data_IF_228733980317
#
_entry.id   IF_228733980317
#
_cell.length_a   1.000
_cell.length_b   1.000
_cell.length_c   1.000
_cell.angle_alpha   90.00
_cell.angle_beta   90.00
_cell.angle_gamma   90.00
#
_symmetry.space_group_name_H-M   'P 1'
#
loop_
_entity.id
_entity.type
_entity.pdbx_description
1 polymer ?
#
# COMPACT_ATOMS: atom_id res chain seq x y z
N UNK A 1 2.32 -2.67 -28.96
CA UNK A 1 2.79 -1.80 -29.66
C UNK A 1 3.25 -0.64 -28.98
N UNK A 2 4.41 -0.51 -28.12
CA UNK A 2 4.72 0.89 -28.21
C UNK A 2 4.88 1.35 -29.35
N UNK A 3 4.60 2.47 -29.90
CA UNK A 3 5.38 3.58 -30.86
C UNK A 3 6.52 4.01 -30.56
N UNK A 4 8.17 4.03 -30.95
CA UNK A 4 8.76 4.83 -31.63
C UNK A 4 8.84 6.04 -31.66
N UNK A 5 7.18 6.76 -31.68
CA UNK A 5 7.27 7.89 -31.63
C UNK A 5 8.15 8.90 -31.08
N UNK A 6 8.53 9.33 -31.90
CA UNK A 6 10.25 10.68 -30.85
C UNK A 6 9.12 11.70 -30.29
N UNK A 7 8.82 11.04 -28.65
CA UNK A 7 7.76 12.22 -28.02
C UNK A 7 9.36 12.95 -27.39
N UNK A 8 8.97 14.47 -27.63
CA UNK A 8 10.10 14.94 -27.27
C UNK A 8 9.23 15.03 -25.59
N UNK A 9 11.03 14.71 -24.93
CA UNK A 9 10.77 14.80 -23.15
C UNK A 9 10.61 15.83 -23.17
N UNK A 10 9.67 16.44 -21.75
CA UNK A 10 9.35 17.82 -21.54
C UNK A 10 10.48 18.41 -20.81
N UNK A 11 11.18 19.64 -21.40
CA UNK A 11 12.18 20.15 -20.58
C UNK A 11 12.40 19.80 -19.10
N UNK A 12 10.98 19.81 -18.23
CA UNK A 12 11.20 19.25 -16.55
C UNK A 12 11.81 18.31 -16.38
N UNK A 13 11.00 17.48 -16.89
CA UNK A 13 11.44 15.80 -16.42
C UNK A 13 13.07 15.29 -17.44
N UNK A 14 13.63 15.81 -18.27
CA UNK A 14 15.00 15.67 -18.62
C UNK A 14 15.89 16.20 -17.74
N UNK A 15 15.71 17.08 -17.13
CA UNK A 15 16.78 18.28 -16.07
C UNK A 15 16.40 16.94 -15.11
N UNK A 16 15.29 16.82 -14.36
CA UNK A 16 15.05 15.98 -13.07
C UNK A 16 15.56 14.39 -13.90
N UNK A 17 15.40 13.80 -14.70
CA UNK A 17 16.10 12.53 -14.89
C UNK A 17 17.54 13.00 -15.01
N UNK A 18 18.38 14.04 -15.56
CA UNK A 18 19.73 14.08 -15.40
C UNK A 18 20.36 14.80 -14.38
N UNK A 19 19.54 14.98 -13.31
CA UNK A 19 20.19 15.82 -11.83
C UNK A 19 20.10 13.88 -11.10
N UNK A 20 19.14 12.82 -11.30
CA UNK A 20 19.19 11.81 -10.36
C UNK A 20 20.25 11.01 -11.10
N UNK A 21 20.28 11.33 -12.37
CA UNK A 21 21.79 10.22 -12.76
C UNK A 21 23.04 10.95 -12.40
N UNK A 22 23.48 11.64 -12.30
CA UNK A 22 24.40 12.79 -11.83
C UNK A 22 24.47 12.45 -10.51
N UNK A 23 23.26 12.54 -9.69
CA UNK A 23 23.85 11.90 -8.40
C UNK A 23 23.72 10.73 -7.66
N UNK A 24 23.98 9.32 -8.94
CA UNK A 24 23.81 7.79 -9.14
C UNK A 24 22.87 7.16 -8.48
N UNK A 25 21.70 7.79 -8.35
CA UNK A 25 20.15 7.21 -8.10
C UNK A 25 19.42 7.23 -9.27
N UNK A 26 18.93 6.27 -9.25
CA UNK A 26 17.43 5.95 -10.45
C UNK A 26 16.17 6.82 -10.21
N UNK A 27 16.03 7.84 -11.19
CA UNK A 27 14.95 8.78 -11.63
C UNK A 27 13.59 7.82 -11.08
N UNK A 28 13.24 8.77 -10.52
CA UNK A 28 11.40 8.20 -9.46
C UNK A 28 10.35 8.71 -10.93
N UNK A 29 11.01 9.43 -11.49
CA UNK A 29 10.28 10.05 -12.90
C UNK A 29 10.71 10.16 -14.47
N UNK A 30 10.09 10.03 -15.50
CA UNK A 30 10.82 9.65 -16.77
C UNK A 30 11.37 8.64 -17.10
N UNK A 31 11.25 7.47 -16.32
CA UNK A 31 11.58 6.48 -16.71
C UNK A 31 11.11 5.62 -18.05
N UNK A 32 10.03 5.74 -18.63
CA UNK A 32 9.47 5.33 -19.96
C UNK A 32 10.36 6.01 -20.82
N UNK A 33 10.95 7.12 -20.81
CA UNK A 33 11.55 8.07 -21.87
C UNK A 33 13.21 7.38 -21.74
N UNK A 34 13.61 6.62 -20.92
CA UNK A 34 14.81 6.65 -20.91
C UNK A 34 15.49 4.58 -20.53
N UNK A 35 13.99 4.42 -20.87
CA UNK A 35 13.88 2.60 -20.23
C UNK A 35 14.64 2.39 -21.65
N UNK A 36 15.44 1.54 -22.05
CA UNK A 36 16.14 0.38 -23.11
C UNK A 36 16.37 -0.70 -23.05
N UNK A 37 16.04 -1.81 -23.60
CA UNK A 37 16.64 -3.03 -23.90
C UNK A 37 15.85 -3.94 -22.94
N UNK A 38 14.99 -3.53 -21.99
CA UNK A 38 14.49 -4.18 -20.93
C UNK A 38 12.97 -5.19 -21.20
N UNK A 39 12.35 -4.83 -22.51
CA UNK A 39 11.06 -5.10 -23.19
C UNK A 39 10.31 -6.73 -22.49
N UNK A 40 11.67 -7.66 -22.58
CA UNK A 40 10.91 -8.68 -22.40
C UNK A 40 10.65 -8.86 -20.58
N UNK A 41 11.68 -8.75 -20.08
CA UNK A 41 11.62 -8.15 -18.43
C UNK A 41 10.64 -7.77 -18.17
N UNK A 42 10.04 -6.50 -19.01
CA UNK A 42 9.22 -5.71 -18.34
C UNK A 42 7.24 -6.48 -18.47
N UNK A 43 7.51 -6.92 -19.87
CA UNK A 43 6.34 -7.40 -20.18
C UNK A 43 6.14 -8.79 -19.67
N UNK A 44 7.17 -9.98 -19.26
CA UNK A 44 7.18 -10.92 -18.24
C UNK A 44 6.65 -10.16 -16.43
N UNK A 45 6.73 -8.97 -15.82
CA UNK A 45 6.45 -8.31 -14.92
C UNK A 45 4.84 -8.18 -15.08
N UNK A 46 5.13 -7.33 -16.17
CA UNK A 46 3.60 -7.01 -16.31
C UNK A 46 2.48 -8.10 -16.63
N UNK A 47 3.37 -9.07 -17.53
CA UNK A 47 2.10 -10.06 -17.14
C UNK A 47 1.73 -10.95 -15.57
N UNK A 48 2.98 -11.06 -14.95
CA UNK A 48 1.84 -11.60 -13.43
C UNK A 48 1.34 -10.43 -12.65
N UNK A 49 2.10 -8.79 -13.18
CA UNK A 49 0.81 -8.22 -12.34
C UNK A 49 -1.02 -8.37 -12.89
N UNK A 50 -0.88 -8.32 -14.13
CA UNK A 50 -2.41 -8.76 -14.79
C UNK A 50 -2.74 -9.95 -13.94
N UNK A 51 -2.30 -10.88 -14.20
CA UNK A 51 -2.42 -12.29 -13.27
C UNK A 51 -3.17 -11.81 -11.43
N UNK A 52 -2.44 -10.91 -11.13
CA UNK A 52 -2.24 -10.17 -9.86
C UNK A 52 -3.68 -9.73 -9.85
N UNK A 53 -4.13 -8.73 -10.70
CA UNK A 53 -5.01 -7.91 -10.76
C UNK A 53 -6.24 -8.92 -11.09
N UNK A 54 -6.56 -9.59 -11.43
CA UNK A 54 -7.67 -11.00 -12.01
C UNK A 54 -7.37 -11.80 -10.75
N UNK A 55 -6.91 -11.29 -9.36
CA UNK A 55 -6.96 -12.21 -7.70
C UNK A 55 -5.65 -13.30 -7.77
N UNK A 56 -5.01 -13.16 -8.89
CA UNK A 56 -4.46 -14.37 -8.37
C UNK A 56 -3.10 -13.72 -8.00
N UNK A 57 -2.12 -14.62 -7.35
CA UNK A 57 -0.42 -13.98 -7.02
C UNK A 57 0.72 -14.37 -7.69
N UNK A 58 1.51 -13.37 -7.74
CA UNK A 58 3.13 -14.08 -7.93
C UNK A 58 4.22 -14.11 -7.64
N UNK A 59 5.89 -14.11 -7.32
CA UNK A 59 6.62 -13.83 -6.64
C UNK A 59 7.99 -14.37 -7.84
N UNK A 60 8.64 -12.84 -7.89
CA UNK A 60 9.94 -13.09 -8.93
C UNK A 60 10.83 -12.50 -7.86
N UNK A 61 12.10 -13.36 -8.31
CA UNK A 61 13.24 -13.14 -8.60
C UNK A 61 14.73 -12.12 -9.19
N UNK A 62 14.60 -11.41 -8.83
CA UNK A 62 15.69 -10.43 -9.63
C UNK A 62 17.02 -10.74 -9.35
N UNK A 63 17.79 -11.36 -10.25
CA UNK A 63 19.21 -11.91 -10.09
C UNK A 63 19.75 -11.45 -11.12
N UNK A 64 21.10 -10.68 -10.68
CA UNK A 64 22.09 -9.74 -11.29
C UNK A 64 23.41 -9.19 -10.71
N UNK A 65 24.42 -9.24 -11.34
CA UNK A 65 25.12 -8.34 -10.87
C UNK A 65 25.26 -7.02 -10.39
N UNK A 66 26.03 -6.58 -9.57
CA UNK A 66 25.73 -5.00 -9.18
C UNK A 66 26.14 -4.10 -10.52
N UNK A 67 25.16 -3.01 -10.83
CA UNK A 67 25.11 -2.21 -11.80
C UNK A 67 24.62 -2.74 -13.07
N UNK A 68 23.94 -3.99 -12.81
CA UNK A 68 23.20 -4.68 -13.88
C UNK A 68 21.07 -3.78 -14.48
N UNK A 69 21.22 -2.71 -13.50
CA UNK A 69 19.82 -1.87 -13.41
C UNK A 69 18.82 -2.61 -12.53
N UNK A 70 18.98 -3.80 -11.81
CA UNK A 70 17.75 -4.11 -11.08
C UNK A 70 16.85 -3.28 -10.51
N UNK A 71 17.86 -2.05 -9.49
CA UNK A 71 16.40 -1.01 -9.09
C UNK A 71 16.27 -0.53 -10.42
N UNK A 72 16.96 0.20 -11.12
CA UNK A 72 16.12 0.52 -12.58
C UNK A 72 15.16 -0.16 -13.35
N UNK A 73 14.97 -1.36 -13.05
CA UNK A 73 13.78 -2.19 -13.83
C UNK A 73 12.62 -2.18 -12.36
N UNK A 74 12.87 -2.57 -10.73
CA UNK A 74 11.85 -2.21 -10.22
C UNK A 74 11.44 -1.54 -10.30
N UNK A 75 12.03 0.01 -10.01
CA UNK A 75 11.51 1.43 -9.66
C UNK A 75 10.47 1.66 -11.42
N UNK A 76 10.89 0.93 -12.58
CA UNK A 76 9.93 0.94 -13.79
C UNK A 76 8.64 0.19 -13.79
N UNK A 77 8.64 -0.68 -12.77
CA UNK A 77 7.53 -1.60 -13.12
C UNK A 77 6.69 -1.38 -11.60
N UNK A 78 7.12 -0.43 -10.52
CA UNK A 78 7.07 0.11 -9.41
C UNK A 78 5.65 1.12 -10.12
N UNK A 79 6.23 2.21 -11.14
CA UNK A 79 5.26 3.43 -11.74
C UNK A 79 4.08 2.60 -12.55
N UNK A 80 4.57 1.59 -13.33
CA UNK A 80 3.52 1.19 -13.95
C UNK A 80 2.49 0.28 -13.63
N UNK A 81 2.67 -0.35 -12.19
CA UNK A 81 1.61 -1.07 -11.37
C UNK A 81 0.92 0.33 -10.38
N UNK A 82 1.54 0.91 -9.76
CA UNK A 82 1.16 2.55 -9.56
C UNK A 82 -0.49 2.98 -10.43
N UNK A 83 0.25 3.41 -11.74
CA UNK A 83 -1.10 3.71 -13.20
C UNK A 83 -2.10 2.51 -12.72
N UNK A 84 -1.68 1.15 -13.04
CA UNK A 84 -3.13 0.46 -12.59
C UNK A 84 -3.85 0.56 -11.86
N UNK A 85 -3.32 1.35 -10.37
CA UNK A 85 -4.15 1.38 -9.29
C UNK A 85 -3.85 0.35 -8.38
N UNK A 86 -2.80 -0.05 -8.34
CA UNK A 86 -1.92 -0.97 -7.32
C UNK A 86 -1.22 -0.18 -6.11
N UNK A 87 -1.32 -0.56 -4.94
CA UNK A 87 -0.49 0.19 -3.68
C UNK A 87 1.25 -0.80 -4.01
N UNK A 88 1.91 -0.44 -3.34
CA UNK A 88 2.88 -0.69 -3.38
C UNK A 88 3.84 -0.71 -2.26
N UNK A 89 4.49 -1.36 -1.70
CA UNK A 89 5.49 -1.21 -0.71
C UNK A 89 6.68 -1.73 -0.88
N UNK A 90 7.79 -0.46 -0.75
CA UNK A 90 9.20 -1.25 -0.93
C UNK A 90 9.89 -1.26 0.65
N UNK A 91 10.74 -2.48 0.57
CA UNK A 91 11.99 -2.33 1.52
C UNK A 91 12.67 -2.65 1.39
N UNK A 92 13.71 -1.68 1.78
CA UNK A 92 15.60 -2.27 1.62
C UNK A 92 15.91 -3.66 3.13
N UNK A 93 16.28 -4.84 2.39
CA UNK A 93 16.75 -5.67 3.45
C UNK A 93 18.05 -5.21 4.23
N UNK A 94 18.04 -5.83 4.75
CA UNK A 94 19.24 -5.35 6.05
C UNK A 94 20.01 -6.02 6.86
N UNK A 95 20.80 -6.43 7.97
CA UNK A 95 21.24 -7.18 8.69
C UNK A 95 19.63 -7.03 9.79
N UNK A 96 19.36 -5.91 9.76
CA UNK A 96 18.42 -5.28 10.94
C UNK A 96 17.15 -5.57 10.41
N UNK A 97 17.24 -5.84 9.41
CA UNK A 97 15.69 -6.42 8.37
C UNK A 97 15.43 -7.18 7.63
N UNK A 98 15.10 -8.13 8.38
CA UNK A 98 15.17 -9.57 7.49
C UNK A 98 13.83 -9.85 7.18
N UNK A 99 13.47 -10.73 5.74
CA UNK A 99 11.96 -11.61 5.55
C UNK A 99 11.44 -12.61 7.29
N UNK A 100 12.94 -13.20 7.57
CA UNK A 100 12.57 -13.83 8.53
C UNK A 100 14.09 -13.52 8.73
N UNK A 101 13.80 -13.61 10.61
CA UNK A 101 14.64 -13.69 11.28
C UNK A 101 14.28 -13.74 13.09
N UNK A 102 14.81 -13.28 13.66
CA UNK A 102 15.01 -13.45 15.11
C UNK A 102 14.81 -12.39 15.63
N UNK A 103 14.67 -11.28 17.07
CA UNK A 103 14.86 -10.47 17.51
C UNK A 103 14.36 -9.13 16.99
N UNK A 104 13.76 -9.25 16.40
CA UNK A 104 12.44 -7.68 15.49
C UNK A 104 12.87 -7.68 14.50
N UNK A 105 13.46 -8.76 13.96
CA UNK A 105 13.99 -8.36 12.53
C UNK A 105 12.72 -8.43 11.43
N UNK A 106 12.08 -9.25 11.34
CA UNK A 106 10.50 -9.80 10.34
C UNK A 106 9.48 -8.22 10.94
N UNK A 107 9.89 -7.98 12.10
CA UNK A 107 8.54 -6.32 12.49
C UNK A 107 9.59 -5.40 12.09
N UNK A 108 10.87 -5.24 11.72
CA UNK A 108 11.39 -3.82 11.44
C UNK A 108 11.35 -3.88 10.06
N UNK A 109 11.33 -4.80 9.18
CA UNK A 109 11.29 -5.40 7.60
C UNK A 109 9.05 -4.85 7.47
N UNK A 110 8.46 -5.30 8.37
CA UNK A 110 7.06 -4.71 8.31
C UNK A 110 6.60 -3.59 8.10
N UNK A 111 7.31 -2.79 9.14
CA UNK A 111 7.23 -1.52 9.54
C UNK A 111 7.81 -0.36 8.35
N UNK A 112 9.30 -0.40 7.62
CA UNK A 112 9.23 -0.29 6.51
C UNK A 112 8.76 -0.60 5.70
N UNK A 113 8.53 -1.36 5.46
CA UNK A 113 6.72 -1.74 4.07
C UNK A 113 5.62 -1.18 4.16
N UNK A 114 5.05 -0.91 5.93
CA UNK A 114 3.84 -0.31 5.90
C UNK A 114 4.23 1.34 5.62
N UNK A 115 5.27 1.51 6.74
CA UNK A 115 5.98 3.37 6.15
C UNK A 115 6.21 3.68 5.02
N UNK A 116 6.29 2.87 4.07
CA UNK A 116 6.74 3.08 2.73
C UNK A 116 5.50 2.75 1.77
N UNK A 117 4.36 2.14 2.03
CA UNK A 117 3.34 2.40 1.08
C UNK A 117 2.76 3.62 0.07
N UNK A 118 2.83 3.24 -1.13
CA UNK A 118 3.19 4.17 -1.78
C UNK A 118 1.96 4.34 -3.10
N UNK A 119 0.70 5.33 -3.48
CA UNK A 119 -0.12 5.09 -4.17
C UNK A 119 0.31 6.26 -5.45
N UNK A 120 -0.30 6.16 -6.74
CA UNK A 120 -0.10 6.92 -7.67
C UNK A 120 -0.37 8.77 -7.14
N UNK A 121 -1.28 8.92 -6.34
CA UNK A 121 -1.24 10.21 -5.94
C UNK A 121 -0.25 10.33 -4.86
N UNK A 122 0.79 10.05 -4.47
CA UNK A 122 1.92 9.32 -2.91
C UNK A 122 2.64 8.52 -3.33
N UNK A 123 3.44 8.97 -4.42
CA UNK A 123 4.44 7.76 -4.76
C UNK A 123 5.70 7.72 -3.81
N UNK A 124 6.03 8.77 -2.84
CA UNK A 124 6.86 8.94 -2.12
C UNK A 124 6.96 8.18 -0.60
N UNK A 125 6.09 7.66 -0.57
CA UNK A 125 5.75 6.86 0.98
C UNK A 125 4.62 7.46 1.64
N UNK A 126 4.36 6.52 3.15
CA UNK A 126 3.82 6.99 3.92
C UNK A 126 2.15 7.47 3.66
N UNK A 127 1.83 6.45 2.14
CA UNK A 127 0.04 6.40 2.46
C UNK A 127 -0.77 6.07 2.92
N UNK A 128 -0.67 5.37 3.90
CA UNK A 128 -1.47 4.38 4.53
C UNK A 128 -2.91 5.67 4.94
N UNK A 129 -2.72 6.32 5.40
CA UNK A 129 -3.58 7.34 5.86
C UNK A 129 -4.74 8.06 4.96
N UNK A 130 -3.71 8.25 3.77
CA UNK A 130 -4.65 8.86 2.72
C UNK A 130 -5.25 7.40 1.93
N UNK A 131 -4.86 6.01 1.71
CA UNK A 131 -5.43 5.08 1.50
C UNK A 131 -6.95 4.88 2.52
N UNK A 132 -6.74 4.79 4.08
CA UNK A 132 -7.92 4.35 5.06
C UNK A 132 -8.86 5.76 4.60
N UNK A 133 -8.02 7.42 4.48
CA UNK A 133 -9.69 7.80 4.02
C UNK A 133 -9.80 8.06 2.51
N UNK A 134 -9.02 7.56 1.90
CA UNK A 134 -9.96 7.42 0.42
C UNK A 134 -10.84 5.98 0.66
N UNK A 135 -10.98 5.18 0.96
CA UNK A 135 -11.49 3.97 1.22
C UNK A 135 -12.90 3.89 2.13
N UNK A 136 -13.12 4.81 2.95
CA UNK A 136 -13.83 5.73 3.52
C UNK A 136 -14.77 6.60 2.92
N UNK A 137 -13.90 7.57 2.35
CA UNK A 137 -14.66 8.50 1.26
C UNK A 137 -15.32 8.04 0.01
N UNK A 138 -14.88 6.70 -0.58
CA UNK A 138 -15.27 6.28 -1.61
C UNK A 138 -16.91 5.54 -1.13
N UNK A 139 -16.45 4.73 -0.20
CA UNK A 139 -18.00 4.16 0.78
C UNK A 139 -19.17 5.24 0.70
N UNK A 140 -18.89 6.06 1.01
CA UNK A 140 -19.62 7.50 1.15
C UNK A 140 -20.49 7.83 0.04
N UNK A 141 -19.75 8.05 -0.97
CA UNK A 141 -19.75 8.68 -2.25
C UNK A 141 -20.86 7.41 -2.82
N UNK A 142 -19.93 6.29 -2.81
CA UNK A 142 -21.39 5.04 -3.46
C UNK A 142 -22.54 4.67 -2.67
N UNK A 143 -22.42 5.25 -1.33
CA UNK A 143 -23.71 5.42 -0.73
C UNK A 143 -24.67 6.27 -1.00
N UNK A 144 -23.85 7.30 -1.52
CA UNK A 144 -24.95 8.89 -1.76
C UNK A 144 -25.41 8.32 -3.29
N UNK A 145 -24.63 7.98 -4.39
CA UNK A 145 -24.91 7.55 -5.33
C UNK A 145 -26.23 6.72 -5.74
N UNK A 146 -26.01 5.36 -4.97
CA UNK A 146 -26.98 4.62 -4.85
C UNK A 146 -28.06 4.97 -4.04
N UNK A 147 -27.98 5.67 -3.01
CA UNK A 147 -29.02 6.00 -2.42
C UNK A 147 -29.74 7.08 -2.59
N UNK A 148 -29.34 8.33 -3.76
CA UNK A 148 -29.98 9.67 -3.75
C UNK A 148 -30.01 10.19 -2.36
N UNK A 149 -29.27 9.87 -1.27
CA UNK A 149 -29.52 10.68 -0.25
C UNK A 149 -28.71 11.61 0.07
N UNK A 150 -29.07 12.96 0.72
CA UNK A 150 -28.13 13.99 0.81
C UNK A 150 -27.40 14.00 2.03
N UNK A 151 -25.85 14.28 2.15
CA UNK A 151 -24.86 14.07 3.50
C UNK A 151 -25.56 14.82 4.63
N UNK A 152 -25.81 13.51 6.17
CA UNK A 152 -26.21 14.11 7.24
C UNK A 152 -27.91 13.58 7.39
N UNK A 153 -28.34 12.88 6.20
CA UNK A 153 -28.99 11.97 6.61
C UNK A 153 -29.07 10.93 7.49
N UNK A 154 -29.64 10.27 8.06
CA UNK A 154 -29.52 9.36 8.96
C UNK A 154 -29.63 7.61 7.97
N UNK A 155 -30.03 8.14 7.42
CA UNK A 155 -30.35 6.49 6.83
C UNK A 155 -29.35 6.74 5.44
N UNK A 156 -28.20 7.49 5.25
CA UNK A 156 -27.46 7.33 4.77
C UNK A 156 -25.94 7.05 5.30
N UNK A 157 -25.88 7.50 6.73
CA UNK A 157 -25.18 7.13 7.75
C UNK A 157 -25.03 5.48 7.75
N UNK A 158 -26.30 5.18 8.22
CA UNK A 158 -26.75 3.30 8.00
C UNK A 158 -26.37 3.12 7.09
N UNK A 159 -26.45 3.42 5.88
CA UNK A 159 -25.85 2.66 4.52
C UNK A 159 -24.07 2.67 4.54
N UNK A 160 -23.50 3.83 5.09
CA UNK A 160 -22.28 4.07 5.36
C UNK A 160 -21.85 2.72 6.41
N UNK A 161 -22.03 2.69 7.06
CA UNK A 161 -22.39 1.83 8.36
C UNK A 161 -22.08 0.31 8.20
N UNK A 162 -23.22 0.37 7.41
CA UNK A 162 -23.49 -1.35 7.20
C UNK A 162 -21.88 -1.82 5.31
N UNK A 163 -22.31 -0.69 5.11
CA UNK A 163 -20.92 -1.18 3.87
C UNK A 163 -19.38 -1.24 4.46
N UNK A 164 -18.96 -0.32 5.77
CA UNK A 164 -18.26 -0.34 6.54
C UNK A 164 -17.97 -1.62 6.96
N UNK A 165 -18.90 -2.19 7.57
CA UNK A 165 -19.25 -3.37 8.67
C UNK A 165 -19.07 -4.86 7.44
N UNK A 166 -19.40 -4.50 5.91
CA UNK A 166 -19.49 -5.45 5.31
C UNK A 166 -17.90 -5.82 5.18
N UNK A 167 -17.32 -4.78 4.93
CA UNK A 167 -15.49 -4.94 4.59
C UNK A 167 -15.35 -5.76 6.07
N UNK A 168 -14.91 -5.23 6.84
CA UNK A 168 -14.40 -5.26 8.52
C UNK A 168 -14.77 -6.65 8.63
N UNK A 169 -16.09 -7.38 8.66
CA UNK A 169 -16.91 -8.70 8.35
C UNK A 169 -15.72 -9.58 7.59
N UNK A 170 -15.43 -9.40 6.35
CA UNK A 170 -14.82 -9.87 5.82
C UNK A 170 -13.12 -10.33 5.90
N UNK A 171 -13.01 -9.09 6.15
CA UNK A 171 -11.34 -9.36 6.74
C UNK A 171 -11.44 -9.79 8.32
N UNK A 172 -11.95 -9.72 9.06
CA UNK A 172 -12.25 -10.80 10.51
C UNK A 172 -12.34 -12.05 10.31
N UNK A 173 -12.97 -12.75 8.74
CA UNK A 173 -12.68 -13.95 9.15
C UNK A 173 -11.30 -14.73 7.99
N UNK A 174 -10.52 -13.49 8.28
CA UNK A 174 -8.84 -13.90 7.66
C UNK A 174 -7.86 -14.22 9.14
N UNK A 175 -6.63 -14.99 8.84
CA UNK A 175 -6.11 -15.34 9.84
C UNK A 175 -5.44 -14.21 10.66
N UNK A 176 -5.69 -13.79 12.00
CA UNK A 176 -5.81 -12.30 12.80
C UNK A 176 -6.45 -11.03 12.59
N UNK A 177 -7.79 -11.54 11.72
CA UNK A 177 -8.52 -10.85 11.05
C UNK A 177 -9.36 -9.78 12.06
N UNK A 178 -9.83 -10.63 13.18
CA UNK A 178 -10.88 -10.23 14.06
C UNK A 178 -9.88 -8.91 14.21
N UNK A 179 -9.13 -8.51 14.94
CA UNK A 179 -8.12 -7.26 16.00
C UNK A 179 -7.97 -6.50 14.76
N UNK A 180 -7.53 -6.83 13.61
CA UNK A 180 -6.93 -5.84 12.26
C UNK A 180 -8.83 -5.22 11.90
N UNK A 181 -9.74 -5.43 11.83
CA UNK A 181 -11.09 -5.59 11.29
C UNK A 181 -11.52 -4.28 12.61
N UNK A 182 -11.17 -4.95 13.84
CA UNK A 182 -11.65 -3.86 15.42
C UNK A 182 -10.56 -2.77 15.03
N UNK A 183 -9.46 -2.80 14.94
CA UNK A 183 -8.55 -1.29 14.80
C UNK A 183 -9.20 -0.85 13.46
N UNK A 184 -9.63 -1.23 11.98
CA UNK A 184 -10.25 -0.71 11.23
C UNK A 184 -11.60 0.18 11.58
N UNK A 185 -12.42 -0.34 12.12
CA UNK A 185 -13.54 -0.18 13.00
C UNK A 185 -13.39 1.67 13.61
N UNK A 186 -11.84 1.22 14.19
CA UNK A 186 -11.81 2.39 15.24
C UNK A 186 -11.32 3.73 14.55
N UNK A 187 -10.61 3.42 13.25
CA UNK A 187 -10.51 4.07 12.45
C UNK A 187 -11.22 5.04 11.12
N UNK A 188 -12.53 4.13 11.48
CA UNK A 188 -13.32 4.80 10.77
C UNK A 188 -14.26 5.62 11.64
N UNK A 189 -14.84 4.87 12.99
CA UNK A 189 -15.44 6.19 13.80
C UNK A 189 -14.46 7.33 14.16
N UNK A 190 -13.29 7.52 14.54
CA UNK A 190 -12.27 8.54 14.37
C UNK A 190 -12.31 9.55 13.40
N UNK A 191 -12.45 9.04 12.15
CA UNK A 191 -12.63 10.19 10.87
C UNK A 191 -13.77 10.06 10.54
N UNK A 192 -15.32 9.99 11.36
CA UNK A 192 -16.56 10.36 11.18
C UNK A 192 -16.60 11.31 12.11
N UNK A 193 -15.84 10.50 13.36
CA UNK A 193 -16.07 11.85 14.85
C UNK A 193 -14.85 12.98 14.48
N UNK A 194 -14.15 13.22 13.22
CA UNK A 194 -12.85 14.11 13.92
C UNK A 194 -11.79 13.83 14.38
N UNK A 195 -12.07 12.70 15.18
CA UNK A 195 -10.98 12.80 16.29
C UNK A 195 -9.61 12.28 15.83
N UNK A 196 -8.68 12.98 14.92
CA UNK A 196 -7.32 12.98 14.27
C UNK A 196 -6.30 12.22 15.31
N UNK A 197 -6.40 12.25 16.91
CA UNK A 197 -5.37 11.90 17.83
C UNK A 197 -5.83 10.22 17.72
N UNK A 198 -6.88 9.93 17.75
CA UNK A 198 -7.17 8.10 17.64
C UNK A 198 -7.23 7.80 15.88
N UNK A 199 -7.09 8.58 14.90
CA UNK A 199 -6.25 8.27 13.72
C UNK A 199 -5.12 7.83 14.19
N UNK A 200 -4.23 8.90 14.41
CA UNK A 200 -2.83 8.70 15.25
C UNK A 200 -3.06 7.41 15.58
N UNK A 201 -3.50 7.23 16.58
CA UNK A 201 -3.16 6.24 17.42
C UNK A 201 -3.40 4.65 16.53
N UNK A 202 -4.20 4.31 15.75
CA UNK A 202 -4.52 3.42 14.82
C UNK A 202 -3.74 3.13 14.25
N UNK A 203 -3.37 4.52 13.38
CA UNK A 203 -1.94 4.18 12.34
C UNK A 203 -0.51 3.76 12.81
N UNK A 204 -0.43 4.21 14.21
CA UNK A 204 0.54 3.61 14.63
C UNK A 204 0.24 1.67 15.41
N UNK A 205 -0.62 1.39 15.43
CA UNK A 205 -1.01 0.08 15.60
C UNK A 205 -0.62 -0.68 14.34
N UNK A 206 -1.41 0.12 13.21
CA UNK A 206 -1.20 -0.63 11.90
C UNK A 206 0.32 -0.53 11.04
N UNK A 207 1.45 0.49 11.73
CA UNK A 207 2.59 0.37 11.41
C UNK A 207 3.26 -0.78 12.24
N UNK A 208 2.78 -1.16 13.61
CA UNK A 208 3.34 -2.48 14.42
C UNK A 208 4.24 -1.46 15.53
N UNK A 209 4.21 -0.28 15.30
CA UNK A 209 4.51 0.62 16.58
C UNK A 209 4.64 0.39 17.40
N UNK A 210 3.35 0.19 18.17
CA UNK A 210 3.43 -0.63 20.06
C UNK A 210 3.92 -1.67 20.35
N UNK A 211 4.99 -1.24 21.40
CA UNK A 211 6.01 -2.31 22.57
C UNK A 211 5.36 -3.30 22.91
N UNK A 212 4.22 -2.90 23.59
CA UNK A 212 3.52 -3.84 24.54
C UNK A 212 2.14 -3.95 24.06
N UNK A 213 1.50 -5.18 24.42
CA UNK A 213 0.02 -5.41 25.06
C UNK A 213 -0.76 -4.85 25.48
N UNK A 214 0.19 -4.24 26.53
CA UNK A 214 -0.61 -3.23 27.68
C UNK A 214 -0.66 -1.48 26.93
N UNK A 215 0.15 -1.21 26.07
CA UNK A 215 0.15 0.25 25.76
C UNK A 215 -1.05 0.12 24.61
N UNK A 216 -0.85 -0.70 23.81
CA UNK A 216 -2.23 -0.81 22.70
C UNK A 216 -3.38 -0.99 23.16
N UNK A 217 -3.76 -1.78 24.58
CA UNK A 217 -5.10 -1.98 25.52
C UNK A 217 -5.18 -0.35 26.01
N UNK A 218 -4.03 0.35 26.31
CA UNK A 218 -4.55 1.73 27.19
C UNK A 218 -5.14 2.89 26.00
N UNK A 219 -4.16 2.62 24.83
CA UNK A 219 -4.52 3.18 23.90
C UNK A 219 -5.69 3.09 22.65
N UNK A 220 -6.14 1.80 22.44
CA UNK A 220 -7.22 1.59 21.01
C UNK A 220 -8.09 0.64 22.12
N UNK A 221 -8.19 0.28 23.50
CA UNK A 221 -8.97 -0.98 23.65
C UNK A 221 -8.69 -2.50 23.14
N UNK A 222 -7.31 -2.36 22.29
CA UNK A 222 -7.09 -4.06 21.80
C UNK A 222 -5.85 -4.49 22.97
N UNK A 223 -5.78 -5.79 22.64
CA UNK A 223 -5.44 -6.65 23.41
C UNK A 223 -4.23 -7.25 22.88
N UNK A 224 -3.86 -7.09 21.34
CA UNK A 224 -2.79 -7.78 20.31
C UNK A 224 -1.75 -6.53 19.25
N UNK A 225 -0.87 -7.13 19.56
CA UNK A 225 0.34 -5.92 18.90
C UNK A 225 0.76 -6.97 17.92
N UNK A 226 1.00 -6.32 16.56
CA UNK A 226 2.10 -7.17 15.91
C UNK A 226 2.95 -7.40 16.11
N UNK A 227 3.77 -8.67 16.09
CA UNK A 227 5.14 -9.10 16.36
C UNK A 227 5.85 -9.88 14.94
N UNK A 228 6.82 -10.49 15.60
CA UNK A 228 8.00 -10.87 14.60
C UNK A 228 7.41 -11.69 14.28
N UNK A 229 6.44 -12.85 14.92
CA UNK A 229 6.06 -14.17 14.51
C UNK A 229 4.64 -13.80 13.45
N UNK A 230 4.00 -13.22 13.55
CA UNK A 230 2.66 -13.03 12.78
C UNK A 230 2.88 -11.64 11.81
N UNK A 231 3.66 -10.89 12.13
CA UNK A 231 3.99 -9.67 10.98
C UNK A 231 3.47 -9.99 9.05
N UNK A 232 3.72 -11.09 9.05
CA UNK A 232 3.33 -11.43 7.78
C UNK A 232 1.66 -11.60 7.26
N UNK A 233 0.83 -11.81 8.13
CA UNK A 233 -0.25 -12.36 8.45
C UNK A 233 -1.16 -11.27 8.47
N UNK A 234 -0.20 -10.00 9.17
CA UNK A 234 -1.08 -9.03 8.62
C UNK A 234 -0.51 -7.86 7.20
N UNK A 235 0.35 -8.62 6.53
CA UNK A 235 0.45 -7.68 5.66
C UNK A 235 -0.19 -9.06 4.63
N UNK A 236 -0.75 -9.73 4.42
CA UNK A 236 -1.39 -10.34 3.56
C UNK A 236 -2.64 -9.92 3.95
N UNK A 237 -3.37 -9.23 4.99
CA UNK A 237 -4.76 -8.37 5.77
C UNK A 237 -4.68 -7.51 5.34
N UNK A 238 -3.29 -6.50 4.84
CA UNK A 238 -3.57 -5.58 4.20
C UNK A 238 -3.85 -5.52 2.70
N UNK A 239 -2.91 -6.54 1.78
CA UNK A 239 -3.80 -6.87 0.68
C UNK A 239 -4.82 -7.57 0.52
N UNK A 240 -5.54 -8.07 1.14
CA UNK A 240 -6.83 -7.81 1.20
C UNK A 240 -8.01 -6.79 1.24
N UNK A 241 -7.30 -6.13 2.20
CA UNK A 241 -8.10 -5.40 2.63
C UNK A 241 -8.20 -4.05 1.40
N UNK A 242 -6.98 -3.82 0.78
CA UNK A 242 -6.40 -3.02 -0.31
C UNK A 242 -7.69 -3.46 -1.37
N UNK A 243 -7.93 -4.75 -1.69
CA UNK A 243 -8.43 -5.12 -2.63
C UNK A 243 -10.12 -4.54 -2.86
N UNK A 244 -10.15 -5.04 -1.32
CA UNK A 244 -11.81 -4.74 -0.92
C UNK A 244 -12.00 -2.48 -0.28
N UNK A 245 -11.17 -2.28 -0.56
CA UNK A 245 -10.63 -0.84 -0.90
C UNK A 245 -10.77 -0.71 -2.21
N UNK A 246 -11.03 -1.57 -3.28
CA UNK A 246 -10.93 -0.73 -4.63
C UNK A 246 -9.35 -0.76 -5.05
N UNK A 247 -8.54 -0.97 -4.58
CA UNK A 247 -7.32 -1.39 -5.57
C UNK A 247 -7.07 -2.81 -5.92
N UNK A 248 -6.37 -2.32 -7.18
CA UNK A 248 -6.35 -3.43 -8.20
C UNK A 248 -5.41 -4.47 -7.31
N UNK A 249 -4.51 -4.65 -6.54
CA UNK A 249 -3.73 -5.44 -6.06
C UNK A 249 -2.51 -4.57 -4.97
N UNK A 250 -1.68 -5.96 -4.39
CA UNK A 250 -0.34 -4.85 -3.96
C UNK A 250 0.99 -5.72 -4.34
N UNK A 251 1.94 -4.67 -4.49
CA UNK A 251 3.16 -5.41 -5.22
C UNK A 251 4.14 -4.78 -3.45
N UNK A 252 4.71 -6.11 -3.00
CA UNK A 252 5.75 -5.62 -1.74
C UNK A 252 6.98 -6.05 -2.61
#
# INVERSE_FOLDING_TARGET
MMNEDNKKVPKRISQTILNSLKGGVVPRIGLPYITVGRKNEIEALLHDVDIIAEGGASFRFIVGRYGSGKSFLIQTIRNYVMDKGFIVADADLSPERRLQGTRGQGLATYRELIGNLSTKTKPEGGALTLVLDRWINSVQTQAVQETGLEPGNPMLTKAVDQRIYAVTSAVSELVHGLEFARVLSLYYHAYVDGEDEMKMKVVRWFRGEYGTKREAKEALGVNIIITDDDWYEYLKLFAAFFRMAGYAGMMV
#
